data_IF_362277646410
#
_entry.id   IF_362277646410
#
_cell.length_a   1.000
_cell.length_b   1.000
_cell.length_c   1.000
_cell.angle_alpha   90.00
_cell.angle_beta   90.00
_cell.angle_gamma   90.00
#
_symmetry.space_group_name_H-M   'P 1'
#
loop_
_entity.id
_entity.type
_entity.pdbx_description
1 polymer ?
#
# COMPACT_ATOMS: atom_id res chain seq x y z
N UNK A 1 41.57 33.77 -14.16
CA UNK A 1 40.96 33.27 -12.82
C UNK A 1 40.06 32.15 -12.91
N UNK A 2 40.58 31.04 -12.59
CA UNK A 2 39.55 29.92 -12.36
C UNK A 2 38.29 30.13 -11.99
N UNK A 3 37.23 29.42 -12.59
CA UNK A 3 35.53 29.53 -11.79
C UNK A 3 35.29 28.68 -10.37
N UNK A 4 35.18 29.14 -9.31
CA UNK A 4 34.86 29.16 -8.43
C UNK A 4 33.82 27.85 -8.71
N UNK A 5 33.75 26.76 -8.58
CA UNK A 5 32.80 25.90 -8.64
C UNK A 5 31.43 26.36 -7.59
N UNK A 6 30.19 26.55 -8.12
CA UNK A 6 29.20 26.55 -7.80
C UNK A 6 29.24 25.74 -6.22
N UNK A 7 29.23 25.81 -5.00
CA UNK A 7 28.68 25.56 -4.08
C UNK A 7 27.14 25.11 -3.79
N UNK A 8 26.50 24.33 -4.26
CA UNK A 8 25.25 23.74 -4.02
C UNK A 8 24.38 24.32 -2.62
N UNK A 9 23.58 25.35 -3.16
CA UNK A 9 23.12 25.68 -1.56
C UNK A 9 22.57 24.73 -0.61
N UNK A 10 23.05 24.79 0.55
CA UNK A 10 22.85 24.45 1.39
C UNK A 10 21.35 24.19 1.74
N UNK A 11 20.42 23.67 1.17
CA UNK A 11 19.64 23.77 1.33
C UNK A 11 18.95 22.67 2.75
N UNK A 12 18.44 23.17 3.64
CA UNK A 12 18.08 21.94 4.67
C UNK A 12 16.98 20.81 4.28
N UNK A 13 17.69 19.49 4.35
CA UNK A 13 17.32 18.38 3.85
C UNK A 13 15.74 18.20 4.18
N UNK A 14 15.06 18.65 2.98
CA UNK A 14 13.67 18.32 3.02
C UNK A 14 13.35 16.67 3.15
N UNK A 15 12.76 16.47 4.64
CA UNK A 15 12.37 15.20 4.98
C UNK A 15 11.35 14.07 4.20
N UNK A 16 11.31 14.91 2.28
CA UNK A 16 10.06 14.13 1.74
C UNK A 16 11.02 13.64 0.75
N UNK A 17 13.03 14.26 0.49
CA UNK A 17 13.96 13.96 -0.36
C UNK A 17 14.04 12.42 0.19
N UNK A 18 14.09 11.93 1.19
CA UNK A 18 13.85 10.20 1.36
C UNK A 18 13.03 9.32 0.29
N UNK A 19 12.42 9.80 -0.09
CA UNK A 19 11.29 8.94 -0.63
C UNK A 19 11.93 9.28 -2.43
N UNK A 20 11.66 7.91 -2.94
CA UNK A 20 11.54 7.87 -4.33
C UNK A 20 10.63 9.08 -5.22
N UNK A 21 10.79 9.50 -6.46
CA UNK A 21 10.12 10.69 -7.11
C UNK A 21 8.93 10.13 -7.74
N UNK A 22 8.79 8.42 -7.79
CA UNK A 22 7.80 7.80 -8.14
C UNK A 22 6.85 7.94 -6.81
N UNK A 23 7.15 7.14 -5.81
CA UNK A 23 6.27 7.13 -4.63
C UNK A 23 6.08 8.62 -4.17
N UNK A 24 6.55 9.61 -3.99
CA UNK A 24 6.09 11.10 -4.18
C UNK A 24 4.79 11.36 -5.28
N UNK A 25 4.97 10.92 -6.48
CA UNK A 25 3.41 11.16 -7.28
C UNK A 25 2.82 10.38 -6.92
N UNK A 26 2.88 8.91 -6.23
CA UNK A 26 1.66 8.15 -6.18
C UNK A 26 0.84 8.90 -4.74
N UNK A 27 2.04 9.15 -3.70
CA UNK A 27 1.09 10.24 -2.45
C UNK A 27 0.39 11.34 -2.98
N UNK A 28 1.79 12.27 -3.90
CA UNK A 28 0.41 13.22 -4.64
C UNK A 28 -0.61 13.17 -5.16
N UNK A 29 -0.69 12.46 -6.20
CA UNK A 29 -1.66 11.91 -6.78
C UNK A 29 -2.69 11.58 -5.69
N UNK A 30 -3.03 10.78 -4.61
CA UNK A 30 -3.76 10.07 -4.02
C UNK A 30 -4.20 11.48 -2.93
N UNK A 31 -3.28 12.09 -2.96
CA UNK A 31 -3.77 13.77 -1.54
C UNK A 31 -4.29 14.55 -2.61
N UNK A 32 -4.24 14.50 -3.74
CA UNK A 32 -4.81 15.87 -4.64
C UNK A 32 -6.04 14.88 -5.34
N UNK A 33 -6.27 13.60 -5.47
CA UNK A 33 -7.75 13.22 -5.45
C UNK A 33 -8.54 13.19 -4.18
N UNK A 34 -8.40 13.39 -2.87
CA UNK A 34 -9.02 13.09 -2.09
C UNK A 34 -9.38 14.73 -1.76
N UNK A 35 -8.68 15.45 -1.98
CA UNK A 35 -8.68 17.25 -1.89
C UNK A 35 -9.88 17.36 -3.15
N UNK A 36 -9.98 16.90 -4.34
CA UNK A 36 -11.33 17.17 -5.30
C UNK A 36 -12.26 16.54 -4.69
N UNK A 37 -12.07 14.72 -4.38
CA UNK A 37 -13.70 14.66 -3.80
C UNK A 37 -14.03 14.93 -2.53
N UNK A 38 -13.26 15.77 -2.02
CA UNK A 38 -13.84 16.72 -0.92
C UNK A 38 -14.27 17.98 -1.39
N UNK A 39 -14.08 18.49 -2.20
CA UNK A 39 -14.28 19.33 -2.86
C UNK A 39 -15.67 19.29 -3.66
N UNK A 40 -16.00 18.07 -4.42
CA UNK A 40 -17.24 17.78 -5.29
C UNK A 40 -18.03 17.34 -4.05
N UNK A 41 -17.93 16.67 -3.04
CA UNK A 41 -18.67 16.81 -1.84
C UNK A 41 -19.32 17.77 -0.91
N UNK A 42 -18.76 18.63 -0.73
CA UNK A 42 -18.95 19.76 -0.70
C UNK A 42 -19.83 20.40 -0.74
N UNK A 43 -19.61 20.60 -2.80
CA UNK A 43 -20.70 20.92 -3.57
C UNK A 43 -22.05 20.19 -3.68
N UNK A 44 -21.85 19.24 -3.22
CA UNK A 44 -22.77 18.29 -3.38
C UNK A 44 -23.75 18.10 -2.28
N UNK A 45 -23.37 18.39 -1.21
CA UNK A 45 -24.40 19.01 0.33
C UNK A 45 -24.58 20.04 -0.29
N UNK A 46 -24.52 21.23 -0.25
CA UNK A 46 -24.80 22.26 -1.02
C UNK A 46 -26.18 22.58 -1.56
N UNK A 47 -25.62 21.56 -2.70
CA UNK A 47 -26.96 21.13 -3.80
C UNK A 47 -27.90 20.40 -3.43
N UNK A 48 -27.82 19.87 -2.52
CA UNK A 48 -28.79 18.78 -2.08
C UNK A 48 -29.34 19.43 -0.99
N UNK A 49 -28.98 20.04 -0.36
CA UNK A 49 -29.60 21.12 0.82
C UNK A 49 -30.37 21.96 -0.17
N UNK A 50 -29.97 23.10 -0.67
CA UNK A 50 -30.71 23.80 -1.46
C UNK A 50 -31.80 23.17 -2.28
N UNK A 51 -31.76 21.86 -2.96
CA UNK A 51 -32.84 21.29 -3.96
C UNK A 51 -34.26 20.55 -2.71
N UNK A 52 -33.47 20.13 -1.55
CA UNK A 52 -34.47 20.00 -0.67
C UNK A 52 -35.01 20.93 0.02
N UNK A 53 -34.56 22.46 0.09
CA UNK A 53 -34.97 23.61 0.58
C UNK A 53 -36.32 24.21 -0.79
N UNK A 54 -36.30 24.11 -1.51
CA UNK A 54 -36.82 24.30 -2.83
C UNK A 54 -37.96 23.41 -2.96
N UNK A 55 -37.67 21.77 -2.76
CA UNK A 55 -39.01 20.89 -3.46
C UNK A 55 -39.85 21.02 -2.17
N UNK A 56 -39.19 21.56 -0.67
CA UNK A 56 -39.83 21.56 0.61
C UNK A 56 -40.81 22.66 0.93
N UNK A 57 -40.82 23.44 -0.12
CA UNK A 57 -41.39 24.72 -0.23
C UNK A 57 -41.35 25.52 0.61
N UNK A 58 -40.42 25.41 1.98
CA UNK A 58 -39.72 26.22 2.46
C UNK A 58 -38.92 27.68 2.26
N UNK A 59 -38.31 27.62 0.99
CA UNK A 59 -37.55 28.76 0.11
C UNK A 59 -38.77 30.08 0.25
N UNK A 60 -40.05 29.74 0.11
CA UNK A 60 -41.56 30.52 0.16
C UNK A 60 -41.04 31.09 1.32
N UNK A 61 -41.21 30.50 2.10
CA UNK A 61 -41.65 30.71 4.37
C UNK A 61 -40.18 31.75 4.66
N UNK A 62 -39.03 31.32 4.21
CA UNK A 62 -37.58 32.25 4.11
C UNK A 62 -38.05 33.51 3.58
N UNK A 63 -37.97 33.52 2.27
CA UNK A 63 -38.72 34.88 1.20
C UNK A 63 -39.32 35.88 2.01
N UNK A 64 -40.53 34.80 2.82
CA UNK A 64 -41.51 35.89 3.56
C UNK A 64 -41.05 36.46 5.04
N UNK A 65 -39.93 35.96 5.15
CA UNK A 65 -39.21 36.67 6.24
C UNK A 65 -38.92 38.18 6.44
N UNK A 66 -38.51 38.16 4.52
CA UNK A 66 -38.14 39.76 4.19
C UNK A 66 -36.45 39.59 4.25
N UNK A 67 -36.33 40.78 3.48
CA UNK A 67 -34.71 40.27 2.87
C UNK A 67 -33.53 40.33 3.87
N UNK A 68 -33.83 40.70 4.86
CA UNK A 68 -33.00 40.68 5.78
C UNK A 68 -32.41 38.99 6.77
N UNK A 69 -33.78 38.39 6.77
CA UNK A 69 -33.35 36.98 6.73
C UNK A 69 -32.63 36.09 5.91
N UNK A 70 -33.55 36.49 4.71
CA UNK A 70 -32.50 35.59 3.28
C UNK A 70 -31.21 36.01 3.36
N UNK A 71 -30.85 37.04 3.75
CA UNK A 71 -29.55 37.53 3.94
C UNK A 71 -28.46 37.11 4.82
N UNK A 72 -29.20 36.71 6.43
CA UNK A 72 -28.79 36.54 7.09
C UNK A 72 -27.97 34.88 6.68
N UNK A 73 -29.21 33.94 6.58
CA UNK A 73 -28.99 32.52 5.75
C UNK A 73 -27.89 32.22 4.73
N UNK A 74 -27.86 33.20 4.09
CA UNK A 74 -27.17 33.06 3.05
C UNK A 74 -25.41 33.46 3.50
N UNK A 75 -25.19 34.53 4.03
CA UNK A 75 -24.10 34.98 5.28
C UNK A 75 -23.60 33.72 6.06
N UNK A 76 -24.58 32.88 6.74
CA UNK A 76 -24.42 31.91 7.74
C UNK A 76 -23.79 30.89 6.41
N UNK A 77 -24.23 30.55 5.30
CA UNK A 77 -23.86 29.58 4.18
C UNK A 77 -22.34 29.83 4.36
N UNK A 78 -21.89 31.10 3.82
CA UNK A 78 -20.61 31.63 3.37
C UNK A 78 -19.89 31.75 4.56
N UNK A 79 -20.10 31.68 5.93
CA UNK A 79 -19.19 31.62 7.06
C UNK A 79 -19.30 30.57 7.71
N UNK A 80 -20.24 29.43 7.53
CA UNK A 80 -19.85 28.30 7.22
C UNK A 80 -19.26 26.84 6.25
N UNK A 81 -19.02 27.65 5.51
CA UNK A 81 -18.27 27.10 4.10
C UNK A 81 -16.63 27.53 4.32
N UNK A 82 -16.43 28.68 4.61
CA UNK A 82 -15.14 29.24 5.06
C UNK A 82 -14.65 29.05 6.41
N UNK A 83 -15.50 28.31 7.27
CA UNK A 83 -14.60 27.29 8.20
C UNK A 83 -14.44 25.86 8.25
N UNK A 84 -15.58 25.43 7.46
CA UNK A 84 -15.15 24.25 6.25
C UNK A 84 -14.10 24.08 5.78
N UNK A 85 -13.67 24.77 4.51
CA UNK A 85 -12.40 25.72 4.10
C UNK A 85 -10.86 25.59 4.76
N UNK A 86 -10.88 26.36 6.33
CA UNK A 86 -10.06 26.22 7.01
C UNK A 86 -9.45 24.77 7.91
N UNK A 87 -10.83 24.44 8.04
CA UNK A 87 -10.80 22.95 8.98
C UNK A 87 -10.39 21.36 7.95
N UNK A 88 -10.18 22.17 6.43
CA UNK A 88 -9.87 21.05 5.29
C UNK A 88 -8.50 21.53 5.31
N UNK A 89 -7.77 22.57 5.06
CA UNK A 89 -6.88 23.12 5.18
C UNK A 89 -5.71 22.39 6.18
N UNK A 90 -6.38 23.09 7.44
CA UNK A 90 -5.35 22.68 8.51
C UNK A 90 -5.34 20.76 8.75
N UNK A 91 -6.60 20.25 8.23
CA UNK A 91 -6.25 18.80 8.61
C UNK A 91 -5.67 18.12 6.91
N UNK A 92 -5.45 19.05 6.33
CA UNK A 92 -4.51 18.61 5.09
C UNK A 92 -2.75 18.96 5.53
N UNK A 93 -2.83 20.19 6.68
CA UNK A 93 -1.38 20.52 6.72
C UNK A 93 -0.38 19.16 6.67
N UNK A 94 0.29 19.62 5.94
CA UNK A 94 1.17 18.17 6.43
C UNK A 94 0.94 16.56 6.50
N UNK A 95 -0.12 16.68 5.30
CA UNK A 95 -1.00 15.31 5.24
C UNK A 95 -0.26 14.82 4.06
N UNK A 96 0.68 14.99 2.96
CA UNK A 96 1.51 14.67 1.84
C UNK A 96 2.48 13.73 2.76
N UNK A 97 3.44 14.40 3.61
CA UNK A 97 4.47 13.73 4.70
C UNK A 97 3.95 12.61 5.12
N UNK A 98 2.85 12.60 6.21
CA UNK A 98 2.11 11.86 6.90
C UNK A 98 1.66 10.04 5.75
N UNK A 99 1.18 10.72 5.13
CA UNK A 99 0.75 9.98 3.88
C UNK A 99 1.87 9.21 3.23
N UNK A 100 3.24 9.30 2.85
CA UNK A 100 4.19 9.44 2.45
C UNK A 100 4.96 8.28 3.75
N UNK A 101 4.69 8.72 4.69
CA UNK A 101 5.31 7.66 6.37
C UNK A 101 4.56 6.72 6.13
N UNK A 102 3.14 6.37 5.76
CA UNK A 102 2.16 5.55 6.22
C UNK A 102 2.23 4.30 5.57
N UNK A 103 2.41 4.95 3.94
CA UNK A 103 2.03 3.89 2.91
C UNK A 103 3.60 2.74 2.79
N UNK A 104 4.78 4.02 2.64
CA UNK A 104 6.04 3.98 2.30
C UNK A 104 7.19 3.88 3.44
N UNK A 105 6.27 3.57 4.67
CA UNK A 105 7.45 3.42 6.20
C UNK A 105 8.51 2.42 5.82
N UNK A 106 8.25 1.29 4.81
CA UNK A 106 8.75 0.23 5.20
C UNK A 106 9.69 0.01 3.75
N UNK A 107 9.67 1.07 3.59
CA UNK A 107 10.39 0.76 2.06
C UNK A 107 11.92 1.07 2.20
N UNK A 108 11.63 1.77 3.17
CA UNK A 108 13.68 2.10 3.73
C UNK A 108 14.30 0.92 4.49
N UNK A 109 13.24 -0.21 4.73
CA UNK A 109 13.75 -1.44 5.11
C UNK A 109 13.82 -2.54 3.94
N UNK A 110 12.85 -2.26 2.86
CA UNK A 110 12.95 -3.13 1.86
C UNK A 110 14.36 -2.81 1.27
N UNK A 111 14.28 -1.68 1.06
CA UNK A 111 16.27 -1.15 0.39
C UNK A 111 17.10 -1.97 0.97
N UNK A 112 17.05 -2.47 2.31
CA UNK A 112 18.38 -3.88 2.75
C UNK A 112 17.97 -4.93 1.99
N UNK A 113 17.39 -5.16 1.16
CA UNK A 113 16.64 -6.71 0.79
C UNK A 113 16.58 -6.38 -0.93
N UNK A 114 17.50 -5.51 -1.34
CA UNK A 114 17.02 -4.97 -2.60
C UNK A 114 17.82 -5.88 -3.79
N UNK A 115 18.94 -6.23 -3.18
CA UNK A 115 19.41 -7.73 -4.30
C UNK A 115 18.93 -8.66 -4.54
N UNK A 116 18.34 -9.31 -3.97
CA UNK A 116 17.06 -10.64 -4.78
C UNK A 116 15.90 -10.31 -5.78
N UNK A 117 16.44 -9.78 -6.57
CA UNK A 117 15.18 -9.64 -7.93
C UNK A 117 14.89 -10.79 -8.28
N UNK A 118 15.04 -11.77 -7.94
CA UNK A 118 14.35 -12.97 -8.09
C UNK A 118 13.28 -13.42 -7.41
N UNK A 119 13.58 -12.99 -5.84
CA UNK A 119 12.97 -13.60 -4.39
C UNK A 119 11.61 -12.22 -4.78
N UNK A 120 12.04 -11.34 -5.30
CA UNK A 120 10.76 -10.24 -5.38
C UNK A 120 9.90 -10.41 -6.79
N UNK A 121 10.45 -10.93 -7.91
CA UNK A 121 9.54 -11.86 -8.78
C UNK A 121 8.79 -12.80 -8.86
N UNK A 122 9.37 -14.06 -7.82
CA UNK A 122 8.82 -15.15 -7.04
C UNK A 122 7.47 -14.56 -6.84
N UNK A 123 8.07 -13.49 -5.43
CA UNK A 123 6.57 -12.99 -4.38
C UNK A 123 5.38 -12.30 -5.73
N UNK A 124 6.10 -11.23 -6.49
CA UNK A 124 4.61 -10.89 -7.52
C UNK A 124 4.33 -11.50 -8.07
N UNK A 125 4.63 -12.58 -8.87
CA UNK A 125 4.07 -13.69 -9.55
C UNK A 125 2.65 -14.53 -8.51
N UNK A 126 3.46 -14.68 -7.20
CA UNK A 126 2.29 -15.38 -6.16
C UNK A 126 1.18 -14.32 -5.92
N UNK A 127 1.68 -13.25 -5.96
CA UNK A 127 1.00 -12.37 -5.16
C UNK A 127 -0.22 -12.06 -6.48
N UNK A 128 0.44 -11.79 -7.59
CA UNK A 128 -0.43 -11.52 -8.75
C UNK A 128 -1.68 -13.29 -9.28
N UNK A 129 -1.37 -14.16 -9.03
CA UNK A 129 -2.03 -15.55 -8.48
C UNK A 129 -3.37 -15.46 -7.77
N UNK A 130 -2.35 -14.66 -6.44
CA UNK A 130 -3.85 -14.48 -5.39
C UNK A 130 -4.61 -13.78 -5.79
N UNK A 131 -4.10 -12.70 -6.28
CA UNK A 131 -5.39 -11.66 -6.63
C UNK A 131 -5.88 -11.83 -8.24
N UNK A 132 -5.63 -12.93 -8.90
CA UNK A 132 -6.47 -13.42 -9.91
C UNK A 132 -7.71 -14.26 -9.65
N UNK A 133 -6.83 -15.05 -8.33
CA UNK A 133 -7.80 -16.01 -7.36
C UNK A 133 -9.00 -15.31 -6.98
N UNK A 134 -8.57 -14.38 -5.99
CA UNK A 134 -9.88 -13.28 -5.45
C UNK A 134 -10.56 -13.27 -6.42
N UNK A 135 -10.18 -12.27 -7.60
CA UNK A 135 -10.34 -11.45 -8.81
C UNK A 135 -11.74 -12.36 -9.23
N UNK A 136 -11.53 -13.67 -9.66
CA UNK A 136 -12.44 -14.47 -10.17
C UNK A 136 -13.18 -15.46 -9.15
N UNK A 137 -12.66 -15.69 -7.98
CA UNK A 137 -14.05 -16.00 -6.89
C UNK A 137 -14.74 -14.91 -6.86
N UNK A 138 -14.22 -13.57 -7.28
CA UNK A 138 -15.21 -12.44 -6.81
C UNK A 138 -16.36 -12.46 -7.76
N UNK A 139 -15.75 -12.59 -8.74
CA UNK A 139 -16.38 -12.07 -10.87
C UNK A 139 -17.69 -13.40 -10.58
N UNK A 140 -17.39 -14.69 -10.06
CA UNK A 140 -18.18 -15.74 -9.94
C UNK A 140 -18.95 -15.89 -8.90
N UNK A 141 -18.59 -15.88 -8.06
CA UNK A 141 -19.89 -15.88 -6.69
C UNK A 141 -21.12 -14.20 -6.32
N UNK A 142 -20.14 -13.47 -6.80
CA UNK A 142 -20.71 -11.89 -6.65
C UNK A 142 -21.97 -12.13 -7.58
N UNK A 143 -21.85 -12.22 -8.89
CA UNK A 143 -23.44 -11.80 -9.83
C UNK A 143 -24.32 -12.16 -9.21
N UNK A 144 -24.63 -13.61 -8.69
CA UNK A 144 -25.55 -14.23 -7.96
C UNK A 144 -26.95 -13.73 -7.17
N UNK A 145 -26.29 -12.36 -6.53
CA UNK A 145 -26.72 -12.21 -5.41
C UNK A 145 -26.99 -10.41 -5.58
N UNK A 146 -25.57 -10.15 -5.98
CA UNK A 146 -24.97 -8.42 -6.09
C UNK A 146 -25.41 -7.91 -7.66
N UNK A 147 -25.84 -8.60 -8.81
CA UNK A 147 -25.87 -8.21 -9.82
C UNK A 147 -27.08 -7.42 -9.82
N UNK A 148 -27.99 -8.37 -9.15
CA UNK A 148 -29.99 -7.70 -9.25
C UNK A 148 -29.91 -6.45 -8.09
N UNK A 149 -29.18 -6.60 -6.93
CA UNK A 149 -29.15 -5.77 -5.99
C UNK A 149 -28.31 -4.25 -6.80
N UNK A 150 -27.47 -4.34 -7.60
CA UNK A 150 -26.88 -3.06 -7.95
C UNK A 150 -27.63 -2.43 -8.61
N UNK A 151 -28.29 -3.35 -9.76
CA UNK A 151 -29.42 -2.92 -10.73
C UNK A 151 -30.20 -2.13 -10.53
N UNK A 152 -31.08 -2.76 -9.28
CA UNK A 152 -32.05 -1.81 -8.71
C UNK A 152 -32.00 -1.10 -7.56
N UNK A 153 -30.50 -0.88 -7.49
CA UNK A 153 -29.69 0.18 -6.53
C UNK A 153 -29.45 1.60 -7.82
N UNK A 154 -29.16 1.52 -9.00
CA UNK A 154 -28.44 1.83 -9.52
C UNK A 154 -29.67 2.73 -10.40
N UNK A 155 -31.14 1.87 -10.78
CA UNK A 155 -32.65 2.33 -10.86
C UNK A 155 -33.13 2.87 -9.99
N UNK A 156 -32.88 3.11 -8.81
CA UNK A 156 -33.46 3.69 -7.56
C UNK A 156 -32.46 5.12 -7.85
N UNK A 157 -31.28 5.31 -8.14
CA UNK A 157 -30.85 6.11 -8.29
C UNK A 157 -31.16 7.10 -9.19
N UNK A 158 -31.22 6.94 -10.46
CA UNK A 158 -31.46 7.25 -11.46
C UNK A 158 -32.62 7.93 -11.35
N UNK A 159 -33.84 7.17 -10.85
CA UNK A 159 -35.34 7.92 -10.83
C UNK A 159 -35.80 8.41 -10.00
N UNK A 160 -34.45 9.00 -8.61
CA UNK A 160 -35.19 9.20 -7.11
C UNK A 160 -33.95 10.90 -6.97
N UNK A 161 -33.01 10.53 -8.03
CA UNK A 161 -31.91 11.70 -7.57
C UNK A 161 -31.99 13.27 -7.67
N UNK A 162 -32.25 13.77 -7.01
CA UNK A 162 -32.14 15.14 -7.93
C UNK A 162 -30.83 15.81 -8.13
N UNK A 163 -30.25 16.43 -8.63
CA UNK A 163 -28.83 17.10 -9.18
C UNK A 163 -27.72 17.22 -8.13
N UNK A 164 -28.64 17.93 -7.39
CA UNK A 164 -27.49 17.43 -6.36
C UNK A 164 -27.12 16.73 -5.41
N UNK A 165 -28.05 15.48 -5.28
CA UNK A 165 -27.75 14.18 -4.92
C UNK A 165 -27.00 13.34 -5.88
N UNK A 166 -27.12 13.53 -7.08
CA UNK A 166 -26.01 13.07 -8.03
C UNK A 166 -24.73 13.53 -7.76
N UNK A 167 -24.64 15.34 -7.46
CA UNK A 167 -22.68 15.21 -7.19
C UNK A 167 -22.69 14.92 -6.16
N UNK A 168 -23.38 14.99 -4.95
CA UNK A 168 -23.18 14.37 -3.49
C UNK A 168 -22.66 12.77 -3.52
N UNK A 169 -23.39 11.68 -4.93
CA UNK A 169 -23.05 10.95 -5.00
C UNK A 169 -22.03 10.57 -5.56
N UNK A 170 -21.25 11.09 -6.40
CA UNK A 170 -20.20 11.36 -7.39
C UNK A 170 -19.05 11.39 -6.47
N UNK A 171 -19.29 12.66 -5.89
CA UNK A 171 -18.29 13.25 -4.48
C UNK A 171 -17.88 11.59 -3.35
N UNK A 172 -19.30 11.46 -2.86
CA UNK A 172 -18.52 9.93 -2.34
C UNK A 172 -18.14 8.47 -2.90
N UNK A 173 -18.38 8.50 -4.05
CA UNK A 173 -18.17 7.50 -4.94
C UNK A 173 -16.39 7.35 -5.05
N UNK A 174 -16.45 8.72 -5.47
CA UNK A 174 -14.65 9.28 -5.22
C UNK A 174 -13.78 8.94 -4.49
N UNK A 175 -14.47 9.04 -3.04
CA UNK A 175 -13.79 8.93 -1.81
C UNK A 175 -13.81 7.46 -1.54
N UNK A 176 -14.76 6.50 -1.74
CA UNK A 176 -14.61 5.08 -1.89
C UNK A 176 -13.64 4.51 -3.04
N UNK A 177 -13.68 4.75 -4.22
CA UNK A 177 -12.25 4.68 -5.02
C UNK A 177 -10.99 5.00 -4.45
N UNK A 178 -10.98 5.79 -4.09
CA UNK A 178 -9.75 6.67 -3.64
C UNK A 178 -9.28 5.85 -2.51
N UNK A 179 -10.10 5.37 -1.30
CA UNK A 179 -9.87 4.46 -0.29
C UNK A 179 -9.60 2.91 -0.95
N UNK A 180 -10.19 2.45 -1.64
CA UNK A 180 -9.77 1.11 -2.11
C UNK A 180 -8.53 1.13 -2.22
N UNK A 181 -8.20 2.03 -3.68
CA UNK A 181 -6.98 2.08 -4.36
C UNK A 181 -5.87 2.55 -3.31
N UNK A 182 -5.91 3.54 -1.82
CA UNK A 182 -4.51 3.87 -0.64
C UNK A 182 -4.99 2.43 0.53
N UNK A 183 -5.94 1.21 0.35
CA UNK A 183 -5.83 0.21 1.09
C UNK A 183 -5.23 -0.73 0.07
N UNK A 184 -5.54 -0.69 -1.14
CA UNK A 184 -4.43 -1.77 -2.25
C UNK A 184 -3.08 -1.83 -2.46
N UNK A 185 -2.86 -0.16 -2.10
CA UNK A 185 -1.62 0.13 -2.04
C UNK A 185 -0.85 0.05 -0.46
N UNK A 186 -1.50 0.24 0.54
CA UNK A 186 -0.96 -0.04 2.14
C UNK A 186 -0.98 -1.81 2.13
N UNK A 187 -2.11 -2.39 1.68
CA UNK A 187 -2.03 -4.16 1.77
C UNK A 187 -0.59 -4.68 0.79
N UNK A 188 -0.33 -4.08 -0.19
CA UNK A 188 0.49 -4.62 -1.30
C UNK A 188 1.94 -4.23 -0.70
N UNK A 189 1.87 -2.52 0.04
CA UNK A 189 3.74 -2.71 0.49
C UNK A 189 4.03 -3.47 1.91
N UNK A 190 2.66 -3.34 2.95
CA UNK A 190 2.85 -4.76 3.95
C UNK A 190 3.38 -5.68 3.55
N UNK A 191 2.74 -6.49 2.85
CA UNK A 191 1.76 -7.89 2.43
C UNK A 191 3.43 -8.08 2.04
N UNK A 192 3.96 -7.40 0.89
CA UNK A 192 5.42 -7.92 0.04
C UNK A 192 6.64 -7.72 1.42
N UNK A 193 6.29 -6.68 2.50
CA UNK A 193 7.66 -6.50 3.22
C UNK A 193 6.95 -8.15 4.50
N UNK A 194 6.02 -8.41 4.49
CA UNK A 194 5.71 -9.61 5.48
C UNK A 194 6.25 -10.90 5.18
N UNK A 195 6.08 -10.81 3.47
CA UNK A 195 6.76 -12.01 2.83
C UNK A 195 8.18 -12.12 2.90
N UNK A 196 8.89 -11.42 2.62
CA UNK A 196 10.38 -10.82 2.29
C UNK A 196 10.95 -11.05 3.82
N UNK A 197 10.61 -10.63 4.67
CA UNK A 197 10.79 -11.06 6.10
C UNK A 197 10.93 -12.48 6.48
N UNK A 198 9.67 -13.03 6.37
CA UNK A 198 9.51 -14.64 6.56
C UNK A 198 10.97 -15.06 5.71
N UNK A 199 10.65 -14.93 4.52
CA UNK A 199 11.81 -15.79 3.62
C UNK A 199 13.30 -15.89 3.89
N UNK A 200 13.85 -14.62 4.69
CA UNK A 200 14.78 -13.75 4.77
C UNK A 200 15.29 -15.18 6.13
N UNK A 201 14.11 -14.88 7.31
CA UNK A 201 14.28 -15.57 8.54
C UNK A 201 15.10 -16.94 8.28
N UNK A 202 14.12 -17.47 7.36
CA UNK A 202 14.33 -18.91 6.90
C UNK A 202 15.74 -19.24 5.89
N UNK A 203 15.85 -18.60 4.97
CA UNK A 203 17.17 -18.60 4.96
C UNK A 203 18.42 -18.33 5.72
N UNK A 204 18.40 -17.42 6.34
CA UNK A 204 19.16 -17.43 7.85
C UNK A 204 19.21 -17.89 8.98
N UNK A 205 18.53 -18.49 9.02
CA UNK A 205 17.97 -19.87 9.51
C UNK A 205 18.90 -21.55 9.00
N UNK A 206 19.08 -21.53 7.43
CA UNK A 206 19.75 -22.64 7.21
C UNK A 206 20.77 -22.11 7.42
N UNK A 207 21.26 -21.07 7.12
CA UNK A 207 22.59 -20.30 6.95
C UNK A 207 23.14 -20.80 8.40
N UNK A 208 22.86 -20.83 9.51
CA UNK A 208 23.32 -20.97 10.37
C UNK A 208 23.25 -22.53 10.69
N UNK A 209 22.00 -23.23 11.01
CA UNK A 209 22.31 -24.62 10.59
C UNK A 209 23.29 -25.24 9.78
N UNK A 210 23.47 -25.14 8.58
CA UNK A 210 24.67 -24.95 8.17
C UNK A 210 26.09 -24.47 8.60
N UNK A 211 26.39 -23.83 8.98
CA UNK A 211 27.36 -22.96 9.67
C UNK A 211 27.86 -23.77 11.38
N UNK A 212 26.46 -23.91 11.79
CA UNK A 212 26.92 -25.51 13.19
C UNK A 212 26.72 -26.31 12.71
N UNK A 213 26.39 -27.05 11.46
CA UNK A 213 26.28 -28.65 11.15
C UNK A 213 28.52 -28.74 10.92
N UNK A 214 28.71 -27.20 10.24
CA UNK A 214 30.23 -27.51 9.76
C UNK A 214 30.94 -27.54 11.11
N UNK A 215 30.66 -26.83 12.05
CA UNK A 215 31.43 -26.28 13.19
C UNK A 215 31.16 -27.72 14.08
N UNK A 216 29.75 -28.61 14.22
CA UNK A 216 30.34 -29.63 14.62
C UNK A 216 31.44 -30.92 14.09
N UNK A 217 31.14 -30.62 12.76
CA UNK A 217 32.11 -31.67 11.45
C UNK A 217 33.49 -31.19 12.15
N UNK A 218 33.92 -29.84 12.54
CA UNK A 218 35.36 -29.89 12.88
C UNK A 218 36.16 -30.24 13.87
N UNK A 219 34.77 -30.42 14.79
CA UNK A 219 35.06 -31.26 16.03
C UNK A 219 35.44 -33.11 16.60
N UNK A 220 34.71 -33.33 15.28
CA UNK A 220 34.76 -35.15 15.06
C UNK A 220 36.23 -35.81 14.33
N UNK A 221 35.97 -36.69 14.95
CA UNK A 221 37.21 -37.68 14.75
C UNK A 221 37.00 -38.47 13.54
N UNK A 222 38.15 -38.99 12.30
CA UNK A 222 38.22 -39.25 11.10
C UNK A 222 36.96 -40.31 11.01
N UNK A 223 36.61 -41.57 11.82
CA UNK A 223 35.88 -42.45 12.07
C UNK A 223 34.38 -42.37 12.24
N UNK A 224 34.14 -40.85 13.18
CA UNK A 224 32.83 -40.39 12.59
C UNK A 224 32.39 -39.17 11.52
N UNK A 225 33.53 -38.96 10.67
CA UNK A 225 33.49 -38.31 9.49
C UNK A 225 33.26 -39.17 8.27
N UNK A 226 33.57 -40.50 8.50
CA UNK A 226 33.02 -41.95 7.35
C UNK A 226 31.92 -41.67 7.37
N UNK A 227 31.54 -42.22 9.00
CA UNK A 227 30.00 -43.04 9.13
C UNK A 227 28.86 -41.50 8.85
N UNK A 228 29.36 -40.36 8.87
CA UNK A 228 28.54 -39.00 8.42
C UNK A 228 28.60 -39.34 6.48
N UNK A 229 29.24 -39.44 6.47
CA UNK A 229 29.34 -39.02 4.73
C UNK A 229 28.46 -40.77 4.25
N UNK A 230 29.14 -41.40 4.75
CA UNK A 230 28.54 -42.68 3.84
C UNK A 230 26.81 -42.87 4.43
N UNK A 231 25.93 -42.28 5.48
CA UNK A 231 24.85 -42.07 6.18
C UNK A 231 24.56 -40.70 5.01
N UNK A 232 24.95 -39.40 4.92
CA UNK A 232 24.27 -38.78 3.78
C UNK A 232 23.95 -39.00 2.26
N UNK A 233 25.42 -39.74 1.90
CA UNK A 233 25.99 -39.50 0.80
C UNK A 233 25.07 -41.52 -0.17
N UNK A 234 25.16 -42.19 1.17
CA UNK A 234 24.69 -43.38 0.44
C UNK A 234 26.18 -44.15 0.10
N UNK A 235 27.22 -43.76 0.23
CA UNK A 235 28.62 -44.14 -0.73
C UNK A 235 30.05 -44.71 0.00
N UNK A 236 30.40 -45.21 -0.14
CA UNK A 236 31.88 -45.68 0.83
C UNK A 236 32.54 -44.51 0.92
N UNK A 237 32.62 -43.90 2.44
CA UNK A 237 34.24 -43.37 2.51
C UNK A 237 35.87 -44.00 1.73
N UNK A 238 35.64 -44.72 2.11
CA UNK A 238 36.63 -45.63 2.04
C UNK A 238 36.25 -46.84 0.68
N UNK A 239 37.84 -47.10 -0.02
CA UNK A 239 37.57 -48.10 -0.92
C UNK A 239 38.87 -48.57 -1.31
N UNK A 240 39.03 -49.84 -1.17
CA UNK A 240 40.51 -50.86 -0.41
C UNK A 240 41.40 -49.94 -0.16
N UNK A 241 40.86 -49.62 1.29
CA UNK A 241 41.85 -48.92 2.54
C UNK A 241 42.06 -47.54 1.86
N UNK A 242 41.14 -46.75 0.86
CA UNK A 242 41.69 -45.79 0.53
C UNK A 242 40.82 -44.88 0.51
N UNK A 243 41.16 -43.65 1.21
CA UNK A 243 39.97 -42.20 1.09
C UNK A 243 39.58 -42.03 -0.35
N UNK A 244 37.83 -42.37 -0.58
CA UNK A 244 37.74 -41.96 -2.31
C UNK A 244 37.63 -40.43 -3.10
N UNK A 245 37.90 -40.40 -3.72
CA UNK A 245 38.14 -39.31 -4.52
C UNK A 245 36.77 -38.13 -4.17
N UNK A 246 35.81 -38.51 -4.02
CA UNK A 246 34.05 -38.32 -3.33
C UNK A 246 34.10 -37.63 -2.18
N UNK A 247 34.63 -38.78 -1.22
CA UNK A 247 34.80 -39.00 0.31
C UNK A 247 35.59 -36.89 0.60
N UNK A 248 37.16 -36.86 -0.49
CA UNK A 248 38.08 -35.80 -0.07
C UNK A 248 37.23 -34.72 -0.79
N UNK A 249 36.49 -34.77 -1.95
CA UNK A 249 35.96 -33.23 -2.02
C UNK A 249 35.38 -33.15 -1.01
N UNK A 250 34.29 -34.36 -0.92
CA UNK A 250 33.00 -33.73 0.57
C UNK A 250 33.61 -33.04 1.81
N UNK A 251 34.88 -33.46 2.33
CA UNK A 251 35.46 -33.64 3.28
C UNK A 251 36.27 -31.74 3.56
N UNK A 252 36.77 -31.30 2.53
CA UNK A 252 37.28 -30.31 1.55
C UNK A 252 36.36 -29.32 1.23
N UNK A 253 35.03 -29.81 1.12
CA UNK A 253 33.79 -28.62 1.03
C UNK A 253 33.67 -28.30 2.74
N UNK A 254 33.11 -29.39 3.72
CA UNK A 254 32.60 -29.21 4.53
C UNK A 254 33.85 -28.66 5.64
N UNK A 255 34.28 -28.53 5.59
CA UNK A 255 36.23 -28.58 6.91
C UNK A 255 36.80 -27.33 6.22
N UNK A 256 36.85 -26.88 4.86
CA UNK A 256 37.58 -25.54 4.20
C UNK A 256 36.45 -24.34 5.11
#
# INVERSE_FOLDING_TARGET
MPRKPRREPTRAANPLDEYSTWDLRIAKAIYYSIIVSSAITILGIWLTIIGWLIESGRWEIVAGWGPGAAALIIVGIIVLHMFLLVLFYTLFRGGILRLCQRLFKDRILAKKYEDYTTLRLLIAVTLISVYLFLITLFVVIVPTFFVDLVRDFWYYIITHFNPGDWVLFVGLMLFVIVMLVYLGFAIWNHGVFIVLKRVKRIEEEDEIEDEIRREELKGEDDESLHKIYEKQTGKKAIYRGKETRAYKSWKRKMLS
#
